data_IF_517544075075
#
_entry.id   IF_517544075075
#
_cell.length_a   1.000
_cell.length_b   1.000
_cell.length_c   1.000
_cell.angle_alpha   90.00
_cell.angle_beta   90.00
_cell.angle_gamma   90.00
#
_symmetry.space_group_name_H-M   'P 1'
#
loop_
_entity.id
_entity.type
_entity.pdbx_description
1 polymer ?
#
# COMPACT_ATOMS: atom_id res chain seq x y z
N UNK A 1 -40.73 9.33 5.20
CA UNK A 1 -40.07 10.14 5.26
C UNK A 1 -38.71 10.07 4.97
N UNK A 2 -38.40 10.26 4.09
CA UNK A 2 -37.06 10.35 3.22
C UNK A 2 -36.68 10.82 2.17
N UNK A 3 -35.34 11.94 2.71
CA UNK A 3 -34.59 12.56 1.58
C UNK A 3 -33.28 12.52 2.06
N UNK A 4 -32.57 11.44 1.14
CA UNK A 4 -31.27 11.60 1.00
C UNK A 4 -31.16 11.82 -0.18
N UNK A 5 -30.62 13.55 0.51
CA UNK A 5 -30.25 13.51 -1.04
C UNK A 5 -28.66 13.01 -1.47
N UNK A 6 -28.61 12.36 -2.51
CA UNK A 6 -27.92 12.21 -3.03
C UNK A 6 -27.50 12.65 -4.04
N UNK A 7 -26.51 14.18 -3.81
CA UNK A 7 -26.21 14.91 -4.76
C UNK A 7 -25.02 13.90 -5.39
N UNK A 8 -25.09 13.86 -6.62
CA UNK A 8 -23.89 13.35 -7.85
C UNK A 8 -23.33 14.11 -7.79
N UNK A 9 -21.61 13.64 -7.64
CA UNK A 9 -20.70 14.44 -7.55
C UNK A 9 -20.02 14.40 -8.70
N UNK A 10 -19.86 16.10 -9.60
CA UNK A 10 -19.56 16.16 -10.95
C UNK A 10 -17.72 15.61 -11.04
N UNK A 11 -17.74 15.44 -11.85
CA UNK A 11 -16.53 14.69 -12.10
C UNK A 11 -15.43 16.26 -12.09
N UNK A 12 -15.46 17.27 -11.94
CA UNK A 12 -14.86 18.48 -11.65
C UNK A 12 -15.25 19.18 -10.39
N UNK A 13 -14.51 19.74 -9.79
CA UNK A 13 -14.39 20.17 -7.81
C UNK A 13 -14.78 21.62 -8.85
N UNK A 14 -14.12 22.54 -9.61
CA UNK A 14 -14.98 23.52 -9.74
C UNK A 14 -14.55 23.67 -11.53
N UNK A 15 -15.37 24.38 -12.19
CA UNK A 15 -14.76 25.17 -13.60
C UNK A 15 -14.01 25.93 -13.39
N UNK A 16 -13.72 26.83 -12.10
CA UNK A 16 -12.45 28.00 -11.88
C UNK A 16 -11.24 27.42 -11.85
N UNK A 17 -11.24 26.39 -10.81
CA UNK A 17 -9.89 25.58 -10.63
C UNK A 17 -9.50 25.11 -11.99
N UNK A 18 -10.25 24.47 -12.84
CA UNK A 18 -9.75 23.08 -13.77
C UNK A 18 -9.36 24.09 -14.83
N UNK A 19 -10.11 25.60 -15.26
CA UNK A 19 -9.16 26.61 -15.77
C UNK A 19 -8.01 26.96 -15.27
N UNK A 20 -7.43 27.10 -14.14
CA UNK A 20 -6.38 27.77 -13.50
C UNK A 20 -5.43 26.76 -13.60
N UNK A 21 -5.89 25.52 -13.36
CA UNK A 21 -5.24 24.12 -13.62
C UNK A 21 -4.54 24.34 -14.82
N UNK A 22 -5.59 24.28 -15.92
CA UNK A 22 -5.14 23.82 -17.19
C UNK A 22 -4.11 25.02 -17.66
N UNK A 23 -4.44 25.86 -17.45
CA UNK A 23 -3.50 27.07 -17.42
C UNK A 23 -1.83 27.16 -17.04
N UNK A 24 -2.11 27.03 -15.67
CA UNK A 24 -0.75 26.42 -14.92
C UNK A 24 0.15 25.48 -15.60
N UNK A 25 -0.68 24.52 -15.89
CA UNK A 25 -0.43 23.32 -16.62
C UNK A 25 0.28 23.85 -18.51
N UNK A 26 -0.32 24.61 -19.17
CA UNK A 26 0.26 24.87 -20.41
C UNK A 26 1.23 25.55 -20.28
N UNK A 27 1.67 26.91 -19.23
CA UNK A 27 2.51 27.51 -18.91
C UNK A 27 4.45 26.68 -18.52
N UNK A 28 4.09 25.75 -17.36
CA UNK A 28 4.83 24.83 -17.20
C UNK A 28 5.13 23.97 -18.12
N UNK A 29 4.26 23.31 -19.26
CA UNK A 29 5.18 22.63 -19.97
C UNK A 29 5.66 23.72 -21.09
N UNK A 30 5.43 25.04 -21.71
CA UNK A 30 6.21 25.77 -22.18
C UNK A 30 7.74 25.91 -21.85
N UNK A 31 7.80 26.51 -20.70
CA UNK A 31 8.94 26.67 -19.44
C UNK A 31 9.76 25.61 -20.03
N UNK A 32 8.65 24.31 -18.93
CA UNK A 32 10.12 23.29 -19.21
C UNK A 32 9.86 22.65 -20.75
N UNK A 33 9.60 22.79 -21.88
CA UNK A 33 9.95 22.27 -23.62
C UNK A 33 11.16 22.23 -23.74
N UNK A 34 11.09 21.03 -24.41
CA UNK A 34 12.65 20.70 -24.99
C UNK A 34 13.38 21.34 -25.93
N UNK A 35 12.00 21.75 -26.94
CA UNK A 35 12.48 22.61 -27.93
C UNK A 35 13.00 24.44 -27.23
N UNK A 36 14.39 24.62 -27.99
CA UNK A 36 14.84 26.10 -27.31
C UNK A 36 14.19 26.88 -28.37
N UNK A 37 13.38 26.89 -29.04
CA UNK A 37 12.48 28.38 -30.17
C UNK A 37 11.41 28.27 -28.84
N UNK A 38 10.69 27.09 -28.29
CA UNK A 38 9.43 27.09 -27.43
C UNK A 38 9.86 28.09 -26.55
N UNK A 39 10.93 27.24 -25.47
CA UNK A 39 11.35 28.04 -24.33
C UNK A 39 12.18 29.53 -24.92
N UNK A 40 12.32 29.67 -25.63
CA UNK A 40 12.81 31.25 -25.93
C UNK A 40 12.08 31.80 -25.85
N UNK A 41 10.58 31.71 -26.79
CA UNK A 41 9.69 32.79 -27.45
C UNK A 41 8.72 32.72 -26.11
N UNK A 42 8.67 31.87 -25.23
CA UNK A 42 7.71 31.73 -24.27
C UNK A 42 5.69 32.88 -24.26
N UNK A 43 5.19 32.26 -25.30
CA UNK A 43 4.06 33.05 -25.56
C UNK A 43 3.07 33.32 -24.29
N UNK A 44 2.97 34.54 -24.19
CA UNK A 44 2.35 35.23 -23.21
C UNK A 44 0.65 34.73 -23.06
N UNK A 45 0.73 33.93 -21.87
CA UNK A 45 -0.53 33.45 -22.01
C UNK A 45 -2.00 34.17 -21.32
N UNK A 46 -3.14 34.65 -22.49
CA UNK A 46 -3.66 35.57 -21.95
C UNK A 46 -4.63 34.78 -20.88
N UNK A 47 -4.55 35.28 -19.71
CA UNK A 47 -5.84 34.87 -18.72
C UNK A 47 -6.31 36.16 -17.96
N UNK A 48 -7.33 36.44 -17.26
CA UNK A 48 -8.09 37.09 -16.81
C UNK A 48 -7.58 37.88 -16.27
N UNK A 49 -8.36 39.66 -15.90
CA UNK A 49 -8.28 40.77 -15.03
C UNK A 49 -8.00 40.20 -13.30
N UNK A 50 -8.43 39.44 -12.97
CA UNK A 50 -8.41 38.99 -11.44
C UNK A 50 -7.16 37.99 -11.10
N UNK A 51 -6.77 36.87 -12.17
CA UNK A 51 -5.46 36.05 -12.06
C UNK A 51 -4.76 36.13 -12.95
N UNK A 52 -3.37 36.27 -12.68
CA UNK A 52 -2.37 35.75 -13.95
C UNK A 52 -1.61 34.55 -12.96
N UNK A 53 -1.40 33.69 -14.40
CA UNK A 53 -0.80 32.84 -14.34
C UNK A 53 0.52 32.44 -14.22
N UNK A 54 1.37 33.40 -13.98
CA UNK A 54 2.83 33.51 -13.61
C UNK A 54 3.37 33.83 -11.93
N UNK A 55 2.22 34.54 -11.86
CA UNK A 55 2.28 35.13 -10.21
C UNK A 55 1.91 34.01 -9.46
N UNK A 56 0.64 33.00 -9.77
CA UNK A 56 0.16 32.30 -9.17
C UNK A 56 1.02 30.66 -9.22
N UNK A 57 1.72 30.68 -10.22
CA UNK A 57 3.02 29.50 -10.53
C UNK A 57 3.96 30.04 -9.54
N UNK A 58 4.64 31.33 -9.54
CA UNK A 58 5.47 31.07 -8.57
C UNK A 58 5.34 31.19 -6.93
N UNK A 59 4.09 31.71 -6.53
CA UNK A 59 3.79 31.35 -5.45
C UNK A 59 3.65 29.82 -4.90
N UNK A 60 2.92 28.93 -5.92
CA UNK A 60 3.42 27.48 -5.77
C UNK A 60 4.40 26.83 -6.05
N UNK A 61 5.64 27.39 -6.67
CA UNK A 61 7.09 26.95 -6.64
C UNK A 61 7.82 27.13 -5.38
N UNK A 62 7.46 28.41 -4.91
CA UNK A 62 7.61 28.98 -3.54
C UNK A 62 7.00 28.31 -2.41
N UNK A 63 5.88 27.89 -2.28
CA UNK A 63 5.22 26.98 -1.30
C UNK A 63 5.87 25.40 -1.54
N UNK A 64 6.23 25.05 -2.97
CA UNK A 64 7.25 23.52 -3.30
C UNK A 64 7.83 23.58 -2.42
N UNK A 65 8.73 24.51 -2.76
CA UNK A 65 10.47 24.63 -1.99
C UNK A 65 10.32 24.82 -0.88
N UNK A 66 9.49 25.25 -0.10
CA UNK A 66 9.25 25.48 1.23
C UNK A 66 8.82 24.19 2.03
N UNK A 67 8.08 23.30 1.32
CA UNK A 67 7.53 22.49 1.82
C UNK A 67 8.55 21.05 1.62
N UNK A 68 9.52 21.41 0.55
CA UNK A 68 10.93 20.58 0.24
C UNK A 68 11.50 20.85 1.79
N UNK A 69 11.83 21.72 1.82
CA UNK A 69 13.05 22.36 3.00
C UNK A 69 12.39 21.77 4.07
N UNK A 70 11.19 22.11 4.47
CA UNK A 70 10.43 21.87 6.22
C UNK A 70 10.19 19.89 6.10
N UNK A 71 10.22 19.19 4.64
CA UNK A 71 9.87 18.30 4.87
C UNK A 71 8.45 17.30 5.47
N UNK A 72 8.18 16.81 5.99
CA UNK A 72 6.84 16.38 6.03
C UNK A 72 6.21 17.14 7.75
N UNK A 73 5.39 18.12 7.28
CA UNK A 73 4.91 18.81 8.33
C UNK A 73 4.00 18.06 9.11
N UNK A 74 3.72 18.34 10.46
CA UNK A 74 2.50 17.99 11.27
C UNK A 74 1.25 18.64 10.35
N UNK A 75 0.01 17.37 9.92
CA UNK A 75 -0.90 17.79 9.49
C UNK A 75 -2.01 17.89 10.71
N UNK A 76 -1.83 17.98 11.98
CA UNK A 76 -2.98 17.42 12.49
C UNK A 76 -2.27 17.34 14.35
N UNK A 77 -3.43 16.85 15.09
CA UNK A 77 -2.80 16.38 16.22
C UNK A 77 -2.11 15.46 16.41
N UNK A 78 -2.03 14.54 15.15
CA UNK A 78 -1.15 13.60 14.74
C UNK A 78 0.39 12.88 14.94
N UNK A 79 1.35 14.60 15.36
CA UNK A 79 2.02 14.52 15.60
C UNK A 79 3.29 14.53 14.28
N UNK A 80 4.41 14.57 14.34
CA UNK A 80 5.60 14.97 13.84
C UNK A 80 5.99 13.18 13.06
N UNK A 81 5.84 13.34 11.74
CA UNK A 81 5.65 11.96 10.86
C UNK A 81 4.41 10.56 10.70
N UNK A 82 3.75 11.61 10.76
CA UNK A 82 2.08 10.83 10.26
C UNK A 82 1.80 11.07 8.79
N UNK A 83 3.23 10.87 8.08
CA UNK A 83 3.13 10.72 6.71
C UNK A 83 2.72 9.55 6.62
N UNK A 84 1.97 9.10 5.22
CA UNK A 84 1.92 8.01 4.22
C UNK A 84 3.20 7.56 3.72
N UNK A 85 4.30 8.21 3.74
CA UNK A 85 5.53 8.01 3.30
C UNK A 85 6.61 7.04 3.99
N UNK A 86 6.18 7.31 5.39
CA UNK A 86 7.20 6.64 6.34
C UNK A 86 7.10 5.14 5.81
N UNK A 87 8.52 4.67 5.74
CA UNK A 87 8.78 3.24 5.19
C UNK A 87 8.24 2.52 6.17
N UNK A 88 7.79 2.42 7.13
CA UNK A 88 7.14 1.70 7.73
C UNK A 88 5.53 2.05 8.19
N UNK A 89 5.80 3.38 8.74
CA UNK A 89 3.98 4.33 9.46
C UNK A 89 3.12 4.43 8.25
N UNK A 90 3.60 4.18 7.15
CA UNK A 90 2.26 4.72 5.87
C UNK A 90 2.07 3.48 5.10
N UNK A 91 3.19 2.40 5.32
CA UNK A 91 2.47 0.87 4.39
C UNK A 91 1.14 0.38 4.69
N UNK A 92 0.40 0.99 5.52
CA UNK A 92 -1.31 0.73 5.68
C UNK A 92 -1.50 1.44 4.71
N UNK A 93 -1.24 2.31 3.65
CA UNK A 93 -2.14 2.72 2.74
C UNK A 93 -1.93 2.52 1.56
N UNK A 94 -0.88 1.49 1.28
CA UNK A 94 -0.23 0.84 -0.09
C UNK A 94 -1.30 -0.78 -0.36
N UNK A 95 -1.66 -0.87 0.58
CA UNK A 95 -3.04 -2.29 0.75
C UNK A 95 -3.43 -2.83 -0.96
N UNK A 96 -2.90 -2.57 -2.20
CA UNK A 96 -3.61 -2.62 -3.34
C UNK A 96 -3.27 -3.94 -3.55
N UNK A 97 -2.57 -4.42 -2.99
CA UNK A 97 -1.87 -6.09 -2.70
C UNK A 97 -2.00 -7.00 -1.69
N UNK A 98 -2.50 -6.93 -0.65
CA UNK A 98 -2.72 -7.58 0.22
C UNK A 98 -4.21 -8.02 -0.27
N UNK A 99 -4.26 -8.79 -0.71
CA UNK A 99 -5.39 -9.98 -0.37
C UNK A 99 -6.07 -9.19 0.27
N UNK A 100 -7.69 -8.78 -0.33
CA UNK A 100 -8.79 -8.38 0.63
C UNK A 100 -8.96 -9.74 1.78
N UNK A 101 -8.44 -9.89 2.55
CA UNK A 101 -8.93 -11.07 3.76
C UNK A 101 -10.36 -9.85 4.28
N UNK A 102 -11.34 -10.19 4.06
CA UNK A 102 -12.12 -9.74 4.87
C UNK A 102 -12.61 -10.43 6.19
N UNK A 103 -11.82 -9.45 7.05
CA UNK A 103 -12.14 -9.61 8.75
C UNK A 103 -13.09 -9.05 8.95
N UNK A 104 -14.46 -9.63 8.67
CA UNK A 104 -15.72 -9.05 9.23
C UNK A 104 -15.31 -8.91 10.69
N UNK A 105 -15.96 -8.01 11.45
CA UNK A 105 -16.00 -7.40 12.89
C UNK A 105 -15.93 -9.15 13.85
N UNK A 106 -16.95 -9.44 13.57
CA UNK A 106 -17.24 -11.00 14.30
C UNK A 106 -16.16 -11.70 14.14
N UNK A 107 -15.81 -11.89 12.96
CA UNK A 107 -14.10 -13.05 12.96
C UNK A 107 -13.41 -12.43 14.09
N UNK A 108 -13.07 -11.27 14.11
CA UNK A 108 -12.00 -10.46 15.04
C UNK A 108 -11.94 -10.68 16.34
N UNK A 109 -13.26 -10.84 16.29
CA UNK A 109 -13.96 -10.85 18.16
C UNK A 109 -13.98 -11.99 18.61
N UNK A 110 -13.88 -12.93 18.02
CA UNK A 110 -13.68 -14.88 17.62
C UNK A 110 -12.59 -15.27 17.91
N UNK A 111 -11.30 -14.53 17.22
CA UNK A 111 -10.36 -14.74 16.86
C UNK A 111 -9.79 -15.06 18.41
N UNK A 112 -8.27 -15.99 18.31
CA UNK A 112 -7.68 -16.37 19.38
C UNK A 112 -6.58 -15.40 19.33
N UNK A 113 -6.64 -14.07 20.37
CA UNK A 113 -5.95 -12.65 20.94
C UNK A 113 -4.50 -13.38 19.97
N UNK A 114 -3.60 -14.34 19.97
CA UNK A 114 -2.24 -14.48 19.09
C UNK A 114 -2.38 -14.76 18.00
N UNK A 115 -3.51 -15.16 16.93
CA UNK A 115 -3.94 -15.24 15.85
C UNK A 115 -3.88 -13.62 15.36
N UNK A 116 -4.49 -13.27 15.92
CA UNK A 116 -5.00 -11.90 15.60
C UNK A 116 -3.60 -10.41 15.96
N UNK A 117 -2.99 -10.83 16.99
CA UNK A 117 -1.02 -10.23 17.02
C UNK A 117 -0.46 -10.55 16.08
N UNK A 118 -0.44 -11.98 15.76
CA UNK A 118 0.20 -12.33 14.55
C UNK A 118 -0.05 -11.66 13.37
N UNK A 119 -1.30 -11.58 12.84
CA UNK A 119 -1.60 -11.12 12.01
C UNK A 119 -1.59 -9.75 11.49
N UNK A 120 -2.01 -9.00 12.60
CA UNK A 120 -1.83 -7.36 12.44
C UNK A 120 0.03 -7.30 12.68
N UNK A 121 0.79 -7.89 13.30
CA UNK A 121 2.69 -8.00 12.85
C UNK A 121 2.82 -8.48 11.61
N UNK A 122 2.41 -9.47 11.13
CA UNK A 122 2.77 -9.67 9.15
C UNK A 122 2.38 -8.84 9.05
N UNK A 123 1.66 -7.74 8.98
CA UNK A 123 1.10 -7.05 7.78
C UNK A 123 2.36 -5.87 7.56
N UNK A 124 2.58 -5.30 9.26
CA UNK A 124 3.64 -4.34 9.44
C UNK A 124 4.68 -4.31 9.67
N UNK A 125 5.36 -5.59 8.93
CA UNK A 125 6.43 -5.78 9.45
C UNK A 125 7.21 -5.91 10.63
N UNK A 126 6.41 -6.33 11.98
CA UNK A 126 6.94 -6.13 12.88
C UNK A 126 6.90 -7.68 13.46
N UNK A 127 7.22 -8.69 12.82
CA UNK A 127 7.76 -9.91 13.51
C UNK A 127 9.22 -9.51 13.74
N UNK A 128 9.10 -10.67 14.80
CA UNK A 128 10.79 -10.97 15.02
C UNK A 128 11.80 -11.53 13.99
N UNK A 129 11.93 -10.43 12.74
CA UNK A 129 13.32 -10.75 12.13
C UNK A 129 14.43 -10.11 12.79
N UNK A 130 15.65 -10.85 12.50
CA UNK A 130 16.68 -9.92 13.20
C UNK A 130 17.09 -8.40 12.61
N UNK A 131 16.39 -8.30 11.17
CA UNK A 131 16.49 -6.54 10.87
C UNK A 131 15.61 -6.32 11.76
N UNK A 132 14.28 -6.19 11.84
CA UNK A 132 13.79 -5.56 13.01
C UNK A 132 14.45 -5.72 14.58
N UNK A 133 15.04 -6.65 15.06
CA UNK A 133 16.08 -7.07 16.20
C UNK A 133 16.70 -5.67 16.69
N UNK A 134 17.35 -5.84 15.25
CA UNK A 134 18.40 -4.72 15.19
C UNK A 134 17.88 -3.24 15.57
N UNK A 135 16.60 -2.83 14.27
CA UNK A 135 16.28 -1.71 14.96
C UNK A 135 15.18 -1.72 16.19
N UNK A 136 15.32 -2.53 16.59
CA UNK A 136 14.76 -2.76 18.33
C UNK A 136 15.79 -2.51 19.22
N UNK A 137 17.02 -1.91 18.99
CA UNK A 137 18.45 -2.54 19.79
C UNK A 137 17.94 -3.50 20.56
N UNK A 138 17.82 -5.30 20.43
CA UNK A 138 17.97 -6.10 20.65
C UNK A 138 18.71 -6.91 20.15
N UNK A 139 19.49 -6.65 19.47
CA UNK A 139 20.53 -7.78 18.37
C UNK A 139 21.23 -6.48 17.66
N UNK A 140 22.66 -6.50 17.43
CA UNK A 140 23.64 -5.59 16.89
C UNK A 140 23.63 -6.17 14.68
N UNK A 141 23.63 -7.62 14.90
CA UNK A 141 23.81 -7.94 13.32
C UNK A 141 22.35 -8.09 12.58
N UNK A 142 21.85 -7.96 11.78
CA UNK A 142 20.62 -8.26 11.05
C UNK A 142 20.83 -9.72 10.43
N UNK A 143 21.68 -10.63 10.40
CA UNK A 143 22.43 -11.43 9.41
C UNK A 143 21.57 -12.37 9.90
N UNK A 144 21.16 -13.60 8.89
CA UNK A 144 20.28 -14.60 8.48
C UNK A 144 21.73 -15.30 9.59
N UNK A 145 20.72 -16.53 9.85
CA UNK A 145 21.77 -17.75 10.67
C UNK A 145 22.10 -19.21 10.09
N UNK A 146 21.30 -19.29 8.18
CA UNK A 146 21.13 -19.98 7.40
C UNK A 146 22.59 -19.50 6.71
N UNK A 147 22.17 -17.93 5.70
CA UNK A 147 22.75 -18.04 4.30
C UNK A 147 23.87 -16.42 4.71
N UNK A 148 23.16 -16.24 6.43
CA UNK A 148 24.06 -14.98 6.63
C UNK A 148 23.76 -13.45 5.71
N UNK A 149 22.85 -13.42 4.47
CA UNK A 149 22.45 -11.86 4.19
C UNK A 149 21.66 -11.83 5.23
N UNK A 150 20.85 -10.70 4.98
CA UNK A 150 20.03 -9.59 5.70
C UNK A 150 18.74 -10.46 5.77
N UNK A 151 18.15 -10.83 6.86
CA UNK A 151 16.81 -11.19 7.76
C UNK A 151 16.32 -10.07 7.62
N UNK A 152 15.27 -10.44 6.64
CA UNK A 152 14.26 -9.92 6.94
C UNK A 152 13.25 -10.61 7.04
N UNK A 153 11.73 -10.44 6.99
CA UNK A 153 10.62 -10.90 7.58
C UNK A 153 10.28 -11.83 5.88
N UNK A 154 10.38 -10.84 4.71
CA UNK A 154 10.35 -11.47 3.64
C UNK A 154 11.45 -12.78 3.42
N UNK A 155 12.79 -11.92 3.64
CA UNK A 155 14.02 -13.58 3.72
C UNK A 155 13.22 -14.27 4.24
N UNK A 156 12.91 -14.46 5.51
CA UNK A 156 12.96 -15.98 5.91
C UNK A 156 11.49 -16.29 5.36
N UNK A 157 10.45 -16.22 5.19
CA UNK A 157 9.43 -16.54 4.51
C UNK A 157 9.47 -16.93 2.95
N UNK A 158 10.30 -16.23 1.95
CA UNK A 158 10.15 -16.37 0.87
C UNK A 158 11.91 -16.44 -0.31
N UNK A 159 12.82 -15.50 0.30
CA UNK A 159 13.60 -15.62 -0.24
C UNK A 159 15.20 -16.06 0.30
N UNK A 160 15.37 -17.09 1.33
CA UNK A 160 16.27 -17.51 2.09
C UNK A 160 16.73 -18.57 0.69
N UNK A 161 17.83 -18.26 0.15
CA UNK A 161 19.11 -19.21 -0.90
C UNK A 161 18.76 -20.70 -0.07
N UNK A 162 19.75 -21.09 0.66
CA UNK A 162 19.90 -22.37 1.75
C UNK A 162 18.15 -22.66 1.64
N UNK A 163 17.50 -21.76 2.73
CA UNK A 163 16.02 -22.57 2.59
C UNK A 163 15.52 -23.23 1.47
N UNK A 164 15.83 -22.47 0.68
CA UNK A 164 15.03 -22.89 -0.60
C UNK A 164 15.95 -23.82 -1.38
N UNK A 165 17.76 -24.52 -0.98
CA UNK A 165 18.11 -24.94 -1.77
C UNK A 165 17.74 -26.57 -1.13
N UNK A 166 17.46 -26.46 0.71
CA UNK A 166 17.14 -27.49 1.53
C UNK A 166 16.04 -27.60 1.25
N UNK A 167 14.80 -26.93 0.34
CA UNK A 167 13.31 -27.46 0.46
C UNK A 167 12.26 -27.60 1.25
N UNK A 168 13.07 -26.83 2.44
CA UNK A 168 12.07 -26.07 3.60
C UNK A 168 10.87 -25.75 3.02
N UNK A 169 11.10 -24.66 2.26
CA UNK A 169 9.58 -24.27 1.84
C UNK A 169 8.39 -25.02 1.44
N UNK A 170 9.30 -26.08 0.53
CA UNK A 170 8.23 -27.47 0.03
C UNK A 170 7.38 -28.02 1.29
N UNK A 171 8.52 -28.59 2.00
CA UNK A 171 7.73 -28.78 3.21
C UNK A 171 7.14 -27.77 4.27
N UNK A 172 7.23 -26.62 4.40
CA UNK A 172 6.18 -26.03 5.17
C UNK A 172 4.97 -25.76 3.78
N UNK A 173 4.51 -25.56 3.06
CA UNK A 173 3.66 -25.91 1.63
C UNK A 173 2.96 -27.52 1.67
N UNK A 174 3.89 -28.33 1.50
CA UNK A 174 3.23 -29.52 1.62
C UNK A 174 2.53 -29.65 3.24
N UNK A 175 3.04 -29.28 4.39
CA UNK A 175 1.95 -29.12 5.53
C UNK A 175 0.83 -28.77 5.57
N UNK A 176 1.04 -27.95 5.11
CA UNK A 176 -0.30 -26.69 4.89
C UNK A 176 -1.30 -27.57 4.05
N UNK A 177 -1.24 -27.96 2.96
CA UNK A 177 -1.74 -28.68 2.27
C UNK A 177 -2.18 -29.87 2.42
N UNK A 178 -1.62 -30.57 3.26
CA UNK A 178 -2.00 -31.43 4.34
C UNK A 178 -2.84 -31.39 5.04
N UNK A 179 -3.00 -30.75 5.94
CA UNK A 179 -4.27 -30.43 6.79
C UNK A 179 -5.08 -29.46 6.14
N UNK A 180 -4.72 -28.94 4.93
CA UNK A 180 -6.12 -28.67 4.12
C UNK A 180 -6.79 -29.94 3.34
N UNK A 181 -6.13 -30.60 3.08
CA UNK A 181 -7.10 -32.42 2.90
C UNK A 181 -7.29 -32.82 3.49
N UNK A 182 -6.67 -32.79 4.64
CA UNK A 182 -7.70 -33.13 6.00
C UNK A 182 -9.03 -32.96 6.36
N UNK A 183 -8.97 -31.35 6.37
CA UNK A 183 -10.39 -30.71 6.10
C UNK A 183 -11.30 -31.20 5.43
N UNK A 184 -10.78 -30.50 4.29
CA UNK A 184 -11.38 -30.94 3.22
C UNK A 184 -12.21 -32.48 3.05
N UNK A 185 -11.42 -33.71 3.27
CA UNK A 185 -11.79 -34.83 3.45
C UNK A 185 -12.70 -35.00 4.45
N UNK A 186 -12.65 -34.30 5.41
CA UNK A 186 -13.93 -34.46 6.87
C UNK A 186 -15.21 -33.80 6.38
N UNK A 187 -15.19 -32.79 5.88
CA UNK A 187 -16.12 -31.99 4.97
C UNK A 187 -16.69 -33.23 3.87
N UNK A 188 -16.20 -33.44 3.31
CA UNK A 188 -16.91 -34.54 1.84
C UNK A 188 -17.31 -35.79 2.31
N UNK A 189 -16.88 -36.09 3.82
CA UNK A 189 -17.70 -37.14 4.55
C UNK A 189 -18.59 -36.97 5.07
N UNK A 190 -19.36 -35.83 5.21
CA UNK A 190 -20.61 -35.30 6.15
C UNK A 190 -21.35 -34.68 4.80
N UNK A 191 -21.38 -34.75 3.46
CA UNK A 191 -21.86 -34.80 2.81
C UNK A 191 -22.50 -36.35 2.16
N UNK A 192 -23.36 -36.72 2.51
CA UNK A 192 -23.97 -37.75 1.67
C UNK A 192 -24.28 -37.85 0.70
N UNK A 193 -23.36 -39.07 -0.12
CA UNK A 193 -23.21 -39.53 -1.42
C UNK A 193 -24.70 -39.86 -1.94
N UNK A 194 -25.33 -39.48 -2.87
CA UNK A 194 -26.33 -39.86 -4.10
C UNK A 194 -25.83 -41.18 -4.30
N UNK A 195 -27.01 -42.13 -3.61
CA UNK A 195 -26.41 -43.79 -3.97
C UNK A 195 -26.79 -43.80 -5.78
N UNK A 196 -25.42 -43.76 -6.33
CA UNK A 196 -25.43 -43.67 -7.98
C UNK A 196 -25.86 -45.19 -8.19
N UNK A 197 -27.24 -45.45 -8.71
CA UNK A 197 -27.99 -46.86 -9.57
C UNK A 197 -27.13 -46.91 -10.24
N UNK A 198 -26.07 -47.82 -10.67
CA UNK A 198 -25.58 -48.58 -11.97
C UNK A 198 -26.56 -49.16 -12.36
N UNK A 199 -27.60 -48.78 -12.79
CA UNK A 199 -28.18 -49.85 -13.89
C UNK A 199 -27.10 -50.10 -15.23
N UNK A 200 -27.38 -51.57 -15.41
CA UNK A 200 -27.23 -52.47 -16.56
C UNK A 200 -25.93 -52.81 -17.32
N UNK A 201 -25.34 -54.08 -17.05
CA UNK A 201 -25.97 -55.03 -17.95
C UNK A 201 -26.08 -56.50 -17.59
#
# INVERSE_FOLDING_TARGET
MWQYTAKLKLPLKSILEEYKCGKARLLSMLENSEDPVVKTVQPNIKTGRKWKVVEGLDETKECLKIKEVIGPTQTDRKGLGSSTTGSQQGRWTNWENALRKSLAWNKILHMASLRISFLIRSVYDLLLSNANLVRWRKKEDPTCPLCQGKQTTGHVLNSCKIALSEGRYTWRHNRVLQKLAAIISTTKGETTLPKTTRGRR
#
